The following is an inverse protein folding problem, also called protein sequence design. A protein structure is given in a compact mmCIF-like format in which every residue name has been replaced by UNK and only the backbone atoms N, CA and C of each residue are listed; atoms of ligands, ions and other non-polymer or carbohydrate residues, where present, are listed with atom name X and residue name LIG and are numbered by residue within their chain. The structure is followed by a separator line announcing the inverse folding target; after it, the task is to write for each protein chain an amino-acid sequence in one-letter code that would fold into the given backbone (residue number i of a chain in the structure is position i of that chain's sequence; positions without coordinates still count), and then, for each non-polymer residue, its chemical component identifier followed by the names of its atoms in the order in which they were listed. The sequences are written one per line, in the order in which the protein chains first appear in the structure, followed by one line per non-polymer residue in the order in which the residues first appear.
data_IF_875906228019
#
_entry.id   IF_875906228019
#
_cell.length_a   1.000
_cell.length_b   1.000
_cell.length_c   1.000
_cell.angle_alpha   90.00
_cell.angle_beta   90.00
_cell.angle_gamma   90.00
#
_symmetry.space_group_name_H-M   'P 1'
#
loop_
_entity.id
_entity.type
_entity.pdbx_description
1 polymer ?
#
# COMPACT_ATOMS: atom_id res chain seq x y z
N UNK A 1 15.26 -6.18 -6.10
CA UNK A 1 15.34 -5.17 -4.97
C UNK A 1 14.79 -5.47 -3.83
N UNK A 2 15.85 -5.00 -2.78
CA UNK A 2 15.57 -5.56 -1.33
C UNK A 2 15.67 -4.10 -0.43
N UNK A 3 14.51 -3.05 0.03
CA UNK A 3 14.31 -2.32 0.96
C UNK A 3 14.55 -3.10 2.46
N UNK A 4 15.07 -2.01 3.25
CA UNK A 4 14.77 -2.26 4.51
C UNK A 4 13.73 -2.26 5.06
N UNK A 5 12.66 -1.72 4.50
CA UNK A 5 10.83 -1.59 4.48
C UNK A 5 10.31 -1.92 3.75
N UNK A 6 9.33 -2.77 4.16
CA UNK A 6 8.59 -3.04 3.32
C UNK A 6 7.13 -1.90 3.11
N UNK A 7 7.22 -1.25 2.42
CA UNK A 7 5.97 -0.09 1.99
C UNK A 7 4.86 -0.30 0.98
N UNK A 8 3.94 0.06 0.82
CA UNK A 8 2.55 0.30 -0.33
C UNK A 8 2.28 1.86 -0.38
N UNK A 9 1.99 2.01 -1.67
CA UNK A 9 1.72 3.05 -2.42
C UNK A 9 0.75 2.84 -3.48
N UNK A 10 -0.24 3.41 -3.53
CA UNK A 10 -1.02 3.96 -4.64
C UNK A 10 -0.23 4.27 -5.73
N UNK A 11 -0.58 3.72 -6.93
CA UNK A 11 0.00 4.21 -7.89
C UNK A 11 -1.19 4.58 -8.87
N UNK A 12 -0.57 5.07 -9.97
CA UNK A 12 -2.22 5.20 -11.38
C UNK A 12 -1.84 4.23 -12.10
N UNK A 13 -3.06 3.06 -12.96
CA UNK A 13 -2.90 2.60 -14.02
C UNK A 13 -1.95 3.24 -15.25
N UNK A 14 -1.69 4.24 -15.33
CA UNK A 14 -0.46 4.50 -16.89
C UNK A 14 0.92 4.29 -16.04
N UNK A 15 1.08 3.99 -14.83
CA UNK A 15 2.59 3.49 -14.28
C UNK A 15 2.69 2.31 -14.96
N UNK A 16 4.15 1.79 -15.79
CA UNK A 16 4.10 0.37 -15.96
C UNK A 16 5.26 0.02 -14.95
N UNK A 17 5.48 -1.10 -14.14
CA UNK A 17 6.21 -1.61 -12.88
C UNK A 17 7.11 -2.02 -13.57
N UNK A 18 8.57 -1.73 -12.96
CA UNK A 18 9.59 -2.71 -13.75
C UNK A 18 9.34 -4.52 -12.74
N UNK A 19 10.00 -5.63 -12.98
CA UNK A 19 10.01 -6.96 -13.01
C UNK A 19 9.79 -7.17 -11.52
N UNK A 20 10.16 -6.21 -10.29
CA UNK A 20 10.74 -6.03 -9.18
C UNK A 20 9.58 -5.69 -8.41
N UNK A 21 8.89 -5.08 -8.89
CA UNK A 21 7.77 -4.06 -7.94
C UNK A 21 6.27 -5.68 -8.13
N UNK A 22 5.72 -5.43 -6.83
CA UNK A 22 4.67 -6.65 -6.20
C UNK A 22 3.35 -5.85 -6.86
N UNK A 23 2.66 -5.88 -7.64
CA UNK A 23 1.34 -5.44 -7.86
C UNK A 23 0.28 -5.57 -7.72
N UNK A 24 -0.36 -5.02 -6.77
CA UNK A 24 -2.14 -5.77 -6.15
C UNK A 24 -3.31 -5.09 -6.64
N UNK A 25 -3.65 -5.73 -7.70
CA UNK A 25 -4.62 -4.73 -8.35
C UNK A 25 -6.09 -4.53 -7.34
N UNK A 26 -5.90 -3.66 -7.21
CA UNK A 26 -7.17 -2.92 -5.80
C UNK A 26 -7.13 -1.50 -5.40
N UNK A 27 -8.08 -0.74 -5.54
CA UNK A 27 -7.95 0.25 -5.27
C UNK A 27 -8.98 0.71 -3.87
N UNK A 28 -8.55 -0.09 -2.47
CA UNK A 28 -9.69 -0.05 -1.35
C UNK A 28 -8.43 0.39 -0.09
N UNK A 29 -8.78 1.01 0.43
CA UNK A 29 -8.03 1.54 2.35
C UNK A 29 -8.11 0.20 2.67
N UNK A 30 -8.95 -0.31 2.83
CA UNK A 30 -9.21 -1.99 3.55
C UNK A 30 -7.60 -2.38 3.76
N UNK A 31 -7.80 -3.12 2.33
CA UNK A 31 -6.56 -4.05 1.86
C UNK A 31 -5.42 -3.39 2.03
N UNK A 32 -5.59 -2.04 1.55
CA UNK A 32 -4.10 -1.36 1.67
C UNK A 32 -3.63 -1.33 2.90
N UNK A 33 -4.41 -1.03 4.29
CA UNK A 33 -4.31 -0.96 5.46
C UNK A 33 -4.10 -2.54 6.05
N UNK A 34 -4.21 -3.47 5.43
CA UNK A 34 -4.54 -4.87 6.33
C UNK A 34 -3.00 -5.23 6.12
N UNK A 35 -2.24 -5.02 4.53
CA UNK A 35 -0.96 -5.56 3.60
C UNK A 35 0.07 -4.38 4.41
N UNK A 36 -0.43 -3.48 5.21
CA UNK A 36 0.69 -2.62 5.72
C UNK A 36 0.75 -2.58 7.06
N UNK A 37 -0.04 -3.51 7.86
CA UNK A 37 0.09 -3.78 9.27
C UNK A 37 1.47 -4.41 9.88
N UNK A 38 1.45 -4.34 10.89
CA UNK A 38 2.37 -5.29 11.45
C UNK A 38 2.00 -6.72 11.45
N UNK A 39 1.28 -7.05 11.44
CA UNK A 39 0.27 -8.69 11.17
C UNK A 39 1.13 -9.33 10.23
N UNK A 40 0.89 -8.27 8.93
CA UNK A 40 1.27 -9.20 7.13
C UNK A 40 2.82 -8.45 7.57
N UNK A 41 3.47 -7.62 8.03
CA UNK A 41 4.69 -7.71 8.39
C UNK A 41 5.55 -8.95 9.23
N UNK A 42 4.81 -9.20 10.03
CA UNK A 42 5.62 -10.28 10.37
C UNK A 42 5.24 -11.59 9.62
N UNK A 43 4.22 -12.14 9.57
CA UNK A 43 3.79 -13.16 8.53
C UNK A 43 5.17 -13.32 7.04
N UNK A 44 5.40 -11.67 6.23
CA UNK A 44 5.85 -11.71 5.39
C UNK A 44 7.97 -12.20 5.39
N UNK A 45 7.90 -11.33 6.66
CA UNK A 45 9.54 -11.69 7.35
C UNK A 45 9.62 -13.14 7.31
N UNK A 46 8.78 -14.24 7.82
CA UNK A 46 8.64 -15.32 8.18
C UNK A 46 8.45 -16.68 7.11
N UNK A 47 7.55 -16.11 6.05
CA UNK A 47 7.67 -16.63 5.10
C UNK A 47 8.27 -16.34 3.79
N UNK A 48 8.92 -14.76 3.60
CA UNK A 48 9.20 -14.49 2.71
C UNK A 48 10.48 -15.65 2.31
N UNK A 49 11.32 -15.28 1.38
CA UNK A 49 13.06 -15.29 1.13
C UNK A 49 13.77 -14.63 1.79
N UNK A 50 15.30 -15.24 1.54
CA UNK A 50 16.42 -13.91 1.61
C UNK A 50 17.45 -13.89 0.79
N UNK A 51 17.51 -12.47 0.50
CA UNK A 51 18.78 -12.71 -0.26
C UNK A 51 20.17 -12.18 0.32
N UNK A 52 20.73 -12.76 0.43
CA UNK A 52 22.12 -12.92 1.53
C UNK A 52 21.28 -12.22 3.22
N UNK A 53 21.26 -11.54 3.73
CA UNK A 53 20.92 -11.27 4.89
C UNK A 53 19.69 -9.82 4.71
N UNK A 54 18.91 -10.12 3.77
CA UNK A 54 18.02 -8.73 3.15
C UNK A 54 16.43 -9.58 2.81
N UNK A 55 15.58 -9.44 3.65
CA UNK A 55 14.17 -9.93 2.95
C UNK A 55 13.72 -9.75 2.24
N UNK A 56 13.34 -10.37 1.18
CA UNK A 56 12.47 -10.56 0.13
C UNK A 56 11.43 -11.13 0.03
N UNK A 57 10.14 -9.96 -0.44
CA UNK A 57 8.85 -10.82 -0.86
C UNK A 57 8.20 -11.73 -1.75
N UNK A 58 7.85 -12.49 -1.98
CA UNK A 58 7.61 -13.46 -2.73
C UNK A 58 6.08 -13.60 -2.45
N UNK A 59 5.10 -13.67 -3.67
CA UNK A 59 3.87 -13.16 -3.39
C UNK A 59 2.95 -14.74 -3.22
N UNK A 60 3.45 -15.63 -3.94
CA UNK A 60 3.35 -17.37 -3.65
C UNK A 60 3.22 -17.65 -2.11
N UNK A 61 4.64 -17.20 -1.50
CA UNK A 61 5.13 -17.34 0.10
C UNK A 61 4.20 -16.70 1.09
N UNK A 62 4.15 -15.48 0.62
CA UNK A 62 3.72 -14.21 1.52
C UNK A 62 2.34 -14.14 1.32
N UNK A 63 2.01 -13.51 0.36
CA UNK A 63 0.63 -13.14 -0.09
C UNK A 63 -0.17 -13.97 0.11
N UNK A 64 -0.21 -14.89 -0.70
CA UNK A 64 -1.31 -16.13 -1.12
C UNK A 64 -1.78 -16.88 -0.06
N UNK A 65 -0.92 -17.02 0.44
CA UNK A 65 -0.73 -17.91 2.18
C UNK A 65 -1.04 -17.36 3.61
N UNK A 66 -1.21 -16.01 3.40
CA UNK A 66 -1.52 -15.28 4.14
C UNK A 66 -3.16 -15.03 4.94
N UNK A 67 -2.89 -15.60 6.10
CA UNK A 67 -4.75 -15.69 6.62
C UNK A 67 -4.98 -14.66 6.93
N UNK A 68 -5.33 -13.67 5.99
CA UNK A 68 -6.38 -12.22 6.10
C UNK A 68 -7.61 -12.66 7.27
N UNK A 69 -8.01 -11.32 7.89
CA UNK A 69 -8.80 -11.42 8.80
C UNK A 69 -9.96 -12.02 7.84
N UNK A 70 -10.66 -11.49 7.04
CA UNK A 70 -11.62 -12.15 6.21
C UNK A 70 -10.99 -12.52 4.69
N UNK A 71 -11.30 -13.72 4.19
CA UNK A 71 -10.53 -13.70 3.13
C UNK A 71 -11.21 -12.52 2.11
N UNK A 72 -10.17 -12.82 0.79
CA UNK A 72 -10.04 -11.33 -0.12
C UNK A 72 -11.63 -11.56 -0.80
N UNK A 73 -12.33 -10.34 -0.64
CA UNK A 73 -13.87 -10.49 -1.12
C UNK A 73 -14.90 -11.08 -0.75
N UNK A 74 -14.53 -11.58 0.80
CA UNK A 74 -16.14 -12.23 1.73
C UNK A 74 -15.60 -11.00 2.90
N UNK A 75 -14.73 -9.70 3.01
CA UNK A 75 -15.03 -8.96 4.15
C UNK A 75 -16.25 -8.49 3.97
N UNK A 76 -17.13 -8.02 5.31
CA UNK A 76 -18.61 -7.46 5.48
C UNK A 76 -18.59 -6.48 5.87
N UNK A 77 -19.28 -6.41 4.01
CA UNK A 77 -19.21 -4.85 4.07
C UNK A 77 -19.66 -3.58 5.47
N UNK A 78 -20.85 -4.08 5.98
CA UNK A 78 -21.31 -3.07 7.30
C UNK A 78 -20.64 -3.34 8.57
N UNK A 79 -19.53 -4.04 8.58
CA UNK A 79 -18.97 -4.52 10.12
C UNK A 79 -17.78 -3.13 10.17
N UNK A 80 -17.94 -2.39 11.35
CA UNK A 80 -16.92 -1.31 11.72
C UNK A 80 -15.93 -1.50 11.69
N UNK A 81 -15.10 -2.38 11.75
CA UNK A 81 -13.83 -3.02 12.34
C UNK A 81 -13.12 -3.24 10.27
N UNK A 82 -14.13 -3.42 9.15
CA UNK A 82 -13.44 -2.65 7.84
C UNK A 82 -12.87 -1.65 7.91
N UNK A 83 -14.18 -0.54 8.07
CA UNK A 83 -14.21 0.69 8.33
C UNK A 83 -12.99 1.22 8.95
N UNK A 84 -12.91 0.94 9.97
CA UNK A 84 -11.69 1.55 10.99
C UNK A 84 -10.22 1.18 10.12
N UNK A 85 -10.24 -0.10 9.78
CA UNK A 85 -8.92 0.09 8.71
C UNK A 85 -8.56 0.73 7.38
N UNK A 86 -9.66 0.99 7.12
CA UNK A 86 -10.23 1.65 5.77
C UNK A 86 -9.59 3.23 5.99
N UNK A 87 -10.04 3.37 7.11
CA UNK A 87 -9.96 4.82 7.90
C UNK A 87 -8.65 5.18 8.28
N UNK A 88 -7.84 4.23 9.08
CA UNK A 88 -6.82 4.35 9.17
C UNK A 88 -5.61 4.30 8.67
N UNK A 89 -5.90 3.11 7.47
CA UNK A 89 -5.07 3.44 6.45
C UNK A 89 -5.22 4.43 5.27
N UNK A 90 -6.34 5.09 5.19
CA UNK A 90 -6.13 6.27 4.33
C UNK A 90 -5.86 7.42 5.13
N UNK A 91 -5.55 7.42 6.65
CA UNK A 91 -4.51 8.71 7.13
C UNK A 91 -3.26 8.25 6.90
N UNK A 92 -3.02 7.07 7.14
CA UNK A 92 -1.51 6.82 7.29
C UNK A 92 -1.18 7.00 5.71
N UNK A 93 -1.83 7.02 4.67
CA UNK A 93 -1.24 7.45 3.56
C UNK A 93 -1.26 8.87 3.09
N UNK A 94 -2.49 9.64 3.52
CA UNK A 94 -2.42 10.59 3.27
C UNK A 94 -1.46 11.45 4.09
N UNK A 95 -0.73 10.82 5.67
CA UNK A 95 0.23 11.31 6.23
C UNK A 95 1.58 11.30 5.55
N UNK A 96 1.82 10.00 4.90
CA UNK A 96 3.03 10.29 4.46
C UNK A 96 3.05 10.58 2.38
N UNK A 97 1.94 11.01 1.91
CA UNK A 97 1.42 11.24 1.07
C UNK A 97 1.89 13.22 0.96
N UNK A 98 1.30 13.57 2.13
CA UNK A 98 1.54 14.76 2.30
C UNK A 98 3.09 15.31 3.25
N UNK A 99 3.50 14.35 3.51
CA UNK A 99 5.10 14.65 3.95
C UNK A 99 6.37 14.28 2.46
N UNK A 100 5.80 13.44 1.58
CA UNK A 100 6.27 13.29 0.78
C UNK A 100 6.62 14.44 -0.28
N UNK A 101 5.36 15.22 -0.41
CA UNK A 101 4.87 16.17 -1.09
C UNK A 101 4.49 17.34 -0.50
N UNK A 102 4.82 18.07 0.89
CA UNK A 102 4.65 18.98 1.15
C UNK A 102 3.91 20.76 0.18
N UNK A 103 2.84 20.84 0.52
CA UNK A 103 2.12 22.16 -0.04
C UNK A 103 2.83 23.45 -0.47
N UNK A 104 3.58 23.58 0.55
CA UNK A 104 4.62 24.45 1.41
C UNK A 104 5.79 24.55 -0.36
N UNK A 105 5.50 23.35 -0.46
CA UNK A 105 7.33 23.22 -1.72
C UNK A 105 6.72 22.39 -2.89
N UNK A 106 5.47 21.70 -2.92
CA UNK A 106 4.89 21.26 -4.00
C UNK A 106 3.31 22.45 -4.72
N UNK A 107 3.29 22.03 -6.22
CA UNK A 107 2.28 22.78 -6.88
C UNK A 107 1.77 21.27 -7.74
N UNK A 108 0.22 21.46 -8.33
CA UNK A 108 0.13 20.83 -9.63
C UNK A 108 0.70 21.78 -10.81
N UNK A 109 0.53 20.88 -11.84
CA UNK A 109 1.06 21.08 -12.90
C UNK A 109 0.41 19.91 -14.11
N UNK A 110 -0.20 20.98 -15.17
CA UNK A 110 -1.18 19.69 -16.02
C UNK A 110 -0.35 19.27 -17.35
N UNK A 111 0.08 18.01 -17.32
CA UNK A 111 0.68 17.90 -18.78
C UNK A 111 -0.67 17.93 -19.79
N UNK A 112 -0.23 18.58 -21.10
CA UNK A 112 -1.19 18.60 -22.06
C UNK A 112 -0.01 17.95 -23.00
N UNK A 113 -1.65 16.63 -23.90
CA UNK A 113 -0.46 16.27 -24.97
C UNK A 113 -1.58 14.95 -25.77
N UNK A 114 -1.46 15.26 -26.90
CA UNK A 114 -2.61 14.41 -27.65
C UNK A 114 -2.97 12.46 -27.13
N UNK A 115 -3.74 12.12 -26.89
CA UNK A 115 -3.78 10.91 -26.64
C UNK A 115 -4.79 9.96 -27.02
N UNK A 116 -4.84 8.41 -27.23
CA UNK A 116 -6.16 7.86 -27.80
C UNK A 116 -7.22 7.50 -26.91
N UNK A 117 -8.91 8.12 -26.78
CA UNK A 117 -9.59 7.24 -26.18
C UNK A 117 -9.73 5.93 -25.14
N UNK A 118 -9.37 4.90 -26.44
CA UNK A 118 -8.58 3.94 -26.03
C UNK A 118 -7.85 3.17 -25.81
N UNK A 119 -6.36 4.44 -25.34
CA UNK A 119 -5.45 4.15 -25.28
C UNK A 119 -5.11 4.07 -23.71
N UNK A 120 -3.65 3.86 -23.40
CA UNK A 120 -3.73 3.89 -21.70
C UNK A 120 -4.06 5.41 -21.11
N UNK A 121 -3.55 6.53 -21.33
CA UNK A 121 -4.53 7.95 -21.18
C UNK A 121 -5.91 8.07 -21.15
N UNK A 122 -6.65 7.00 -21.54
CA UNK A 122 -8.09 7.15 -21.82
C UNK A 122 -9.26 8.07 -20.67
N UNK A 123 -8.66 7.52 -19.15
CA UNK A 123 -8.86 8.27 -18.06
C UNK A 123 -8.70 9.46 -17.85
N UNK A 124 -7.87 10.35 -18.85
CA UNK A 124 -7.48 11.49 -18.79
C UNK A 124 -7.87 12.06 -20.07
N UNK A 125 -7.96 11.44 -20.99
CA UNK A 125 -8.43 12.40 -21.99
C UNK A 125 -9.77 12.93 -22.54
N UNK A 126 -10.03 14.43 -23.12
CA UNK A 126 -10.85 15.63 -23.13
C UNK A 126 -10.71 15.77 -24.81
N UNK A 127 -12.11 15.65 -25.08
CA UNK A 127 -12.78 16.00 -26.38
C UNK A 127 -12.28 15.71 -27.47
N UNK A 128 -12.16 14.12 -27.71
CA UNK A 128 -11.51 13.22 -28.50
C UNK A 128 -12.47 13.79 -29.99
N UNK A 129 -11.32 14.04 -31.25
CA UNK A 129 -12.23 13.80 -32.33
C UNK A 129 -12.96 12.29 -32.85
N UNK A 130 -12.60 12.78 -34.24
CA UNK A 130 -13.87 11.53 -34.99
C UNK A 130 -12.75 10.35 -35.15
N UNK A 131 -11.14 10.77 -35.08
CA UNK A 131 -10.39 9.49 -34.95
C UNK A 131 -10.16 8.93 -33.84
N UNK A 132 -10.91 9.64 -32.06
CA UNK A 132 -10.88 9.29 -31.17
C UNK A 132 -9.21 9.85 -30.69
N UNK A 133 -8.88 10.86 -31.00
CA UNK A 133 -7.80 11.19 -30.49
C UNK A 133 -8.19 12.53 -29.67
N UNK A 134 -8.32 12.75 -28.61
CA UNK A 134 -8.22 13.83 -27.62
C UNK A 134 -7.13 14.26 -26.97
N UNK A 135 -7.49 15.29 -26.07
CA UNK A 135 -6.41 16.04 -25.63
C UNK A 135 -6.67 15.55 -23.91
N UNK A 136 -4.98 14.60 -23.54
CA UNK A 136 -5.04 14.24 -22.52
C UNK A 136 -4.79 15.26 -20.77
N UNK A 137 -5.35 15.35 -20.59
CA UNK A 137 -4.74 16.36 -19.28
C UNK A 137 -4.40 15.68 -17.78
N UNK A 138 -3.30 15.26 -17.87
CA UNK A 138 -2.77 14.54 -16.79
C UNK A 138 -2.50 15.58 -15.52
N UNK A 139 -2.93 15.73 -14.09
CA UNK A 139 -2.04 16.75 -13.14
C UNK A 139 -0.95 15.63 -12.50
N UNK A 140 -0.06 16.54 -12.78
CA UNK A 140 1.57 15.88 -11.85
C UNK A 140 1.72 16.88 -10.80
N UNK A 141 2.45 16.61 -9.86
CA UNK A 141 2.92 17.07 -8.46
C UNK A 141 4.33 17.68 -8.96
N UNK A 142 5.03 18.60 -9.00
CA UNK A 142 5.94 19.20 -9.27
C UNK A 142 6.59 20.23 -8.11
N UNK A 143 7.66 20.62 -8.20
CA UNK A 143 8.51 21.73 -7.02
C UNK A 143 8.14 22.65 -7.66
N UNK A 144 7.81 23.82 -6.72
CA UNK A 144 7.34 25.04 -6.78
C UNK A 144 8.58 25.93 -7.52
N UNK A 145 9.82 25.69 -6.96
CA UNK A 145 11.13 26.18 -7.92
C UNK A 145 12.51 25.39 -7.77
N UNK A 146 13.51 26.06 -8.09
CA UNK A 146 14.87 25.11 -7.88
C UNK A 146 15.05 24.65 -6.19
N UNK A 147 14.65 25.75 -5.60
CA UNK A 147 15.39 25.36 -4.17
C UNK A 147 14.31 24.59 -3.63
N UNK A 148 12.70 24.69 -3.78
CA UNK A 148 12.16 23.78 -3.68
C UNK A 148 12.19 21.89 -4.12
N UNK A 149 12.60 21.49 -5.34
CA UNK A 149 13.62 20.85 -5.54
C UNK A 149 14.54 20.06 -5.13
N UNK A 150 15.73 21.46 -4.36
CA UNK A 150 16.46 20.66 -3.93
C UNK A 150 16.27 19.93 -2.39
N UNK A 151 15.07 20.85 -1.52
CA UNK A 151 14.46 20.36 -0.41
C UNK A 151 13.83 19.13 -0.29
N UNK A 152 12.92 18.63 -1.57
CA UNK A 152 12.67 17.21 -2.17
C UNK A 152 12.96 16.15 -2.16
N UNK A 153 14.11 16.35 -2.23
CA UNK A 153 15.22 15.06 -2.42
C UNK A 153 15.38 14.31 -1.46
N UNK A 154 15.31 14.43 -0.38
CA UNK A 154 15.82 14.62 0.78
C UNK A 154 14.32 13.40 1.30
N UNK A 155 13.27 13.83 1.04
CA UNK A 155 11.85 13.68 1.16
C UNK A 155 11.21 11.89 0.46
N UNK A 156 12.49 10.96 0.66
CA UNK A 156 11.80 9.44 0.37
C UNK A 156 11.01 8.58 1.18
N UNK A 157 10.34 7.71 1.03
CA UNK A 157 9.66 7.06 1.95
C UNK A 157 10.63 5.96 2.75
N UNK A 158 12.16 5.86 1.95
CA UNK A 158 13.35 4.95 2.33
C UNK A 158 13.75 5.77 3.69
N UNK A 159 13.45 7.22 4.01
CA UNK A 159 14.14 8.23 5.01
C UNK A 159 12.97 8.48 5.40
N UNK A 160 11.95 8.68 5.34
CA UNK A 160 10.79 8.68 6.44
C UNK A 160 10.86 7.46 7.17
N UNK A 161 10.88 6.28 6.97
CA UNK A 161 10.91 5.05 7.76
C UNK A 161 12.47 4.78 8.49
N UNK A 162 13.10 5.32 7.97
CA UNK A 162 14.63 5.04 8.49
C UNK A 162 14.49 6.55 10.17
N UNK A 163 13.72 7.44 10.00
CA UNK A 163 13.80 8.78 11.18
C UNK A 163 12.68 7.84 11.77
N UNK A 164 11.41 7.33 11.16
CA UNK A 164 9.96 7.02 12.07
C UNK A 164 9.87 7.64 12.85
N UNK A 165 9.16 9.22 12.34
CA UNK A 165 8.87 10.32 13.31
C UNK A 165 7.84 10.04 14.50
N UNK A 166 7.68 10.35 15.11
CA UNK A 166 6.62 9.83 16.33
C UNK A 166 4.73 9.90 15.34
N UNK A 167 4.66 11.11 14.97
CA UNK A 167 3.36 10.37 13.84
C UNK A 167 3.42 9.50 13.12
N UNK A 168 4.95 9.20 12.44
CA UNK A 168 4.34 7.52 11.73
C UNK A 168 4.09 6.49 12.43
N UNK A 169 5.03 6.57 13.33
CA UNK A 169 4.95 5.51 14.51
C UNK A 169 3.66 5.53 15.07
N UNK A 170 2.19 6.30 15.36
CA UNK A 170 1.18 6.55 15.92
C UNK A 170 -0.02 6.69 14.84
N UNK A 171 0.28 6.32 13.71
CA UNK A 171 -0.16 6.63 12.54
C UNK A 171 -0.31 4.52 12.50
N UNK A 172 1.15 4.33 12.03
CA UNK A 172 0.83 2.79 12.23
C UNK A 172 0.65 1.99 13.59
N UNK A 173 0.58 2.39 14.90
CA UNK A 173 0.02 2.18 15.78
C UNK A 173 -1.63 2.14 15.69
N UNK A 174 -2.56 3.10 14.91
CA UNK A 174 -3.47 3.20 15.20
C UNK A 174 -4.20 1.99 13.93
N UNK A 175 -3.24 1.48 12.84
CA UNK A 175 -3.47 0.90 11.92
C UNK A 175 -3.56 -0.47 12.07
N UNK A 176 -2.56 -0.68 13.18
CA UNK A 176 -1.87 -2.13 13.79
C UNK A 176 -3.56 -2.31 14.57
N UNK A 177 -3.61 -1.33 15.93
CA UNK A 177 -4.81 -2.23 16.85
C UNK A 177 -6.29 -1.79 15.87
N UNK A 178 -6.35 -1.11 14.93
CA UNK A 178 -7.33 -1.56 13.95
C UNK A 178 -7.63 -3.14 13.35
N UNK A 179 -6.37 -3.70 13.13
CA UNK A 179 -6.04 -4.33 12.26
C UNK A 179 -6.13 -5.46 13.50
N UNK A 180 -5.30 -5.78 14.27
CA UNK A 180 -5.43 -6.36 15.53
C UNK A 180 -7.21 -7.21 15.72
N UNK A 181 -7.74 -5.50 16.19
CA UNK A 181 -9.21 -5.85 16.54
C UNK A 181 -10.20 -7.12 15.49
N UNK A 182 -9.69 -6.85 13.97
CA UNK A 182 -10.36 -7.16 13.08
C UNK A 182 -9.98 -8.83 13.08
N UNK A 183 -8.69 -9.54 14.11
CA UNK A 183 -8.09 -10.78 13.98
C UNK A 183 -9.36 -11.36 15.56
N UNK A 184 -9.59 -9.83 16.34
CA UNK A 184 -10.10 -10.04 17.55
C UNK A 184 -8.46 -10.26 18.53
N UNK A 185 -7.68 -9.78 18.12
CA UNK A 185 -6.19 -10.22 18.92
C UNK A 185 -5.71 -9.08 19.61
N UNK A 186 -4.94 -9.10 20.39
CA UNK A 186 -4.16 -8.25 21.38
C UNK A 186 -2.78 -7.46 20.65
N UNK A 187 -3.27 -6.48 20.62
CA UNK A 187 -2.10 -5.32 20.04
C UNK A 187 -0.51 -5.53 20.99
N UNK A 188 -0.46 -6.07 21.88
CA UNK A 188 0.64 -6.10 22.93
C UNK A 188 1.20 -7.40 22.56
N UNK A 189 0.83 -8.65 21.75
CA UNK A 189 1.15 -10.10 21.38
C UNK A 189 2.49 -9.60 20.68
N UNK A 190 3.63 -10.47 21.17
CA UNK A 190 4.83 -10.13 20.58
C UNK A 190 5.07 -10.68 19.50
N UNK A 191 6.26 -11.07 18.79
CA UNK A 191 6.10 -11.52 16.90
C UNK A 191 5.96 -12.71 17.26
N UNK A 192 6.66 -13.56 18.10
CA UNK A 192 6.25 -15.03 18.21
C UNK A 192 4.82 -15.25 18.15
N UNK A 193 4.22 -14.73 19.45
CA UNK A 193 3.33 -15.03 19.54
C UNK A 193 1.90 -15.04 18.51
N UNK A 194 2.19 -13.65 17.92
CA UNK A 194 1.63 -13.28 16.46
C UNK A 194 1.36 -14.19 15.33
N UNK A 195 3.23 -14.84 14.81
CA UNK A 195 3.59 -15.69 14.22
C UNK A 195 2.90 -16.90 14.52
N UNK A 196 2.87 -17.46 15.97
CA UNK A 196 2.12 -18.77 16.14
C UNK A 196 0.68 -18.89 15.73
N UNK A 197 -0.06 -17.86 16.32
CA UNK A 197 -1.38 -17.17 16.02
C UNK A 197 -1.67 -17.65 14.36
N UNK A 198 -0.81 -16.88 13.48
CA UNK A 198 -0.63 -16.59 12.18
C UNK A 198 -0.86 -18.16 11.42
N UNK A 199 0.17 -19.06 11.74
CA UNK A 199 0.13 -20.28 11.56
C UNK A 199 -1.03 -21.71 11.93
N UNK A 200 -1.72 -21.20 12.72
CA UNK A 200 -2.60 -22.15 13.44
C UNK A 200 -3.49 -21.96 12.97
N UNK A 201 -3.45 -20.05 12.34
CA UNK A 201 -5.31 -19.69 11.95
C UNK A 201 -4.68 -20.19 10.16
N UNK A 202 -3.45 -20.45 9.61
CA UNK A 202 -3.72 -20.67 8.17
C UNK A 202 -3.50 -22.54 7.80
N UNK A 203 -3.40 -23.37 8.95
CA UNK A 203 -3.24 -24.09 8.96
C UNK A 203 -5.46 -24.85 9.04
N UNK A 204 -5.75 -24.15 10.06
CA UNK A 204 -7.54 -24.28 10.54
C UNK A 204 -7.92 -24.31 9.11
N UNK A 205 -7.11 -23.22 8.13
CA UNK A 205 -7.75 -22.71 7.14
C UNK A 205 -7.37 -23.74 5.66
N UNK A 206 -6.92 -23.91 5.53
CA UNK A 206 -6.02 -24.56 5.10
C UNK A 206 -7.01 -26.16 4.72
N UNK A 207 -7.03 -26.55 6.05
CA UNK A 207 -8.07 -28.01 6.45
C UNK A 207 -9.80 -27.76 5.82
N UNK A 208 -10.07 -26.68 6.47
CA UNK A 208 -11.23 -26.30 6.11
C UNK A 208 -11.58 -26.00 4.27
N UNK A 209 -10.86 -25.66 3.60
CA UNK A 209 -10.54 -24.99 2.31
C UNK A 209 -10.69 -27.02 1.19
N UNK A 210 -10.53 -28.21 2.01
CA UNK A 210 -10.09 -28.77 1.05
C UNK A 210 -11.56 -29.65 1.11
N UNK A 211 -12.59 -29.40 2.33
CA UNK A 211 -13.86 -30.07 2.50
C UNK A 211 -14.75 -29.22 1.75
N UNK A 212 -14.90 -28.41 0.51
CA UNK A 212 -15.70 -28.08 -0.27
C UNK A 212 -15.38 -28.34 -1.72
#
# INVERSE_FOLDING_TARGET
MVAKHGFLVFVDAIVVPANLLIVVARSDDYFFGVLHSRIHEVWALRMGTRLETRPRYTPTTCFETFPFPWPPGKEPQDDPRVEAIAEAARELDRLRSTWLNPPEWTREEVLEFPGSADGPWARYVHDPDERGIGTVRYPRTVPKDVECAINLKARTLTNLYNQRPTWLALAHAKLDAAVFAAYGWDPAMTDEQLLESLLALNLERAASGCTS
#
